data_IF_220961157365
#
_entry.id   IF_220961157365
#
_cell.length_a   1.000
_cell.length_b   1.000
_cell.length_c   1.000
_cell.angle_alpha   90.00
_cell.angle_beta   90.00
_cell.angle_gamma   90.00
#
_symmetry.space_group_name_H-M   'P 1'
#
loop_
_entity.id
_entity.type
_entity.pdbx_description
1 polymer ?
#
# COMPACT_ATOMS: atom_id res chain seq x y z
N UNK A 1 4.56 1.08 73.69
CA UNK A 1 4.43 0.45 72.52
C UNK A 1 5.48 1.67 71.25
N UNK A 2 6.09 0.94 70.51
CA UNK A 2 7.17 1.42 69.76
C UNK A 2 5.74 1.65 68.25
N UNK A 3 5.51 1.94 67.82
CA UNK A 3 4.62 1.55 66.36
C UNK A 3 5.69 1.85 65.33
N UNK A 4 6.16 0.51 64.34
CA UNK A 4 7.09 1.15 63.75
C UNK A 4 6.53 0.88 62.38
N UNK A 5 6.00 1.86 61.68
CA UNK A 5 5.64 2.58 60.18
C UNK A 5 7.25 2.18 59.69
N UNK A 6 7.09 1.27 58.65
CA UNK A 6 7.74 0.80 57.63
C UNK A 6 6.80 1.97 56.13
N UNK A 7 7.84 2.64 56.16
CA UNK A 7 7.88 3.44 54.56
C UNK A 7 8.16 2.36 53.86
N UNK A 8 7.25 1.62 52.87
CA UNK A 8 7.85 1.24 51.52
C UNK A 8 8.64 2.08 50.86
N UNK A 9 9.51 2.41 50.54
CA UNK A 9 10.18 3.45 49.66
C UNK A 9 10.02 2.74 48.46
N UNK A 10 8.76 3.19 47.75
CA UNK A 10 8.77 3.14 45.94
C UNK A 10 9.67 4.64 45.37
N UNK A 11 10.14 4.21 44.55
CA UNK A 11 11.25 4.99 44.12
C UNK A 11 10.52 6.17 43.82
N UNK A 12 11.16 7.13 43.83
CA UNK A 12 10.77 8.23 43.17
C UNK A 12 10.60 8.43 41.50
N UNK A 13 8.83 8.97 40.99
CA UNK A 13 8.80 8.87 39.87
C UNK A 13 9.52 9.42 38.90
N UNK A 14 10.66 10.30 39.01
CA UNK A 14 11.94 11.06 38.82
C UNK A 14 12.97 9.84 38.24
N UNK A 15 13.06 8.96 38.71
CA UNK A 15 14.51 7.75 39.16
C UNK A 15 13.34 6.69 37.57
N UNK A 16 12.38 6.68 37.60
CA UNK A 16 11.64 5.82 36.81
C UNK A 16 11.86 6.18 35.40
N UNK A 17 11.45 6.93 35.24
CA UNK A 17 11.56 8.35 33.34
C UNK A 17 12.93 8.28 33.28
N UNK A 18 13.98 8.46 34.45
CA UNK A 18 15.23 9.21 34.33
C UNK A 18 15.89 7.83 33.88
N UNK A 19 15.67 6.65 34.48
CA UNK A 19 16.19 4.85 34.02
C UNK A 19 15.15 4.53 32.13
N UNK A 20 14.32 5.22 32.30
CA UNK A 20 13.34 4.82 31.02
C UNK A 20 14.17 5.42 29.93
N UNK A 21 14.63 6.68 30.16
CA UNK A 21 14.87 7.49 29.19
C UNK A 21 16.93 7.06 28.70
N UNK A 22 17.48 6.08 29.73
CA UNK A 22 18.91 6.22 29.86
C UNK A 22 18.29 4.45 28.58
N UNK A 23 17.24 3.68 28.73
CA UNK A 23 16.80 2.42 28.24
C UNK A 23 16.39 2.91 26.94
N UNK A 24 15.69 3.96 26.82
CA UNK A 24 15.17 4.53 25.23
C UNK A 24 16.57 4.96 24.41
N UNK A 25 17.27 5.81 25.14
CA UNK A 25 18.15 5.95 24.18
C UNK A 25 19.35 5.08 24.17
N UNK A 26 19.21 3.69 24.74
CA UNK A 26 20.22 2.36 24.70
C UNK A 26 19.72 1.68 23.28
N UNK A 27 18.47 1.52 23.71
CA UNK A 27 17.62 1.23 22.42
C UNK A 27 17.31 1.83 20.66
N UNK A 28 17.37 3.25 20.89
CA UNK A 28 17.49 3.90 19.28
C UNK A 28 18.87 4.44 19.47
N UNK A 29 20.34 3.72 19.84
CA UNK A 29 21.45 3.65 19.48
C UNK A 29 21.59 2.18 18.67
N UNK A 30 21.19 1.17 19.62
CA UNK A 30 21.06 -0.14 18.40
C UNK A 30 20.22 -0.37 17.49
N UNK A 31 19.08 0.51 17.50
CA UNK A 31 17.99 1.02 15.92
C UNK A 31 19.05 1.42 15.04
N UNK A 32 19.51 2.56 15.28
CA UNK A 32 20.20 3.12 14.56
C UNK A 32 21.31 2.78 13.39
N UNK A 33 21.80 1.70 14.57
CA UNK A 33 22.97 0.84 14.05
C UNK A 33 22.49 -0.24 12.90
N UNK A 34 21.49 -1.15 13.54
CA UNK A 34 20.91 -2.10 12.12
C UNK A 34 20.53 -1.27 11.54
N UNK A 35 19.31 -0.19 11.91
CA UNK A 35 18.55 0.13 10.44
C UNK A 35 19.25 0.17 9.32
N UNK A 36 20.84 1.40 9.47
CA UNK A 36 22.03 1.55 8.84
C UNK A 36 22.14 0.18 7.71
N UNK A 37 23.03 -0.86 8.28
CA UNK A 37 23.08 -1.83 8.14
C UNK A 37 22.21 -2.45 7.28
N UNK A 38 21.50 -3.08 7.52
CA UNK A 38 20.46 -3.49 7.12
C UNK A 38 19.64 -2.62 5.58
N UNK A 39 19.61 -1.10 5.59
CA UNK A 39 19.46 -0.36 4.68
C UNK A 39 20.84 -0.30 3.07
N UNK A 40 21.80 -0.31 4.03
CA UNK A 40 23.33 -0.27 3.13
C UNK A 40 22.80 -2.04 2.53
N UNK A 41 23.02 -3.14 3.26
CA UNK A 41 22.56 -4.35 2.18
C UNK A 41 21.62 -4.48 1.53
N UNK A 42 19.97 -3.72 1.88
CA UNK A 42 19.09 -3.87 0.79
C UNK A 42 19.08 -2.75 0.01
N UNK A 43 19.87 -1.80 -0.13
CA UNK A 43 20.57 -0.79 -1.36
C UNK A 43 21.68 -2.13 -2.11
N UNK A 44 22.61 -2.61 -1.67
CA UNK A 44 23.47 -3.36 -2.46
C UNK A 44 22.37 -4.52 -2.78
N UNK A 45 21.55 -5.31 -2.53
CA UNK A 45 20.64 -5.88 -2.87
C UNK A 45 19.96 -5.48 -4.47
N UNK A 46 19.35 -3.95 -3.77
CA UNK A 46 18.58 -3.59 -4.84
C UNK A 46 19.17 -3.14 -5.91
N UNK A 47 20.60 -2.39 -5.97
CA UNK A 47 20.99 -1.84 -7.16
C UNK A 47 22.22 -3.17 -7.90
N UNK A 48 22.27 -4.02 -7.14
CA UNK A 48 22.95 -5.04 -7.57
C UNK A 48 22.36 -6.84 -7.49
N UNK A 49 20.83 -7.23 -7.48
CA UNK A 49 20.38 -8.10 -7.20
C UNK A 49 21.27 -9.69 -7.71
N UNK A 50 22.19 -9.93 -7.02
CA UNK A 50 22.95 -11.59 -7.27
C UNK A 50 22.81 -12.57 -5.96
N UNK A 51 23.07 -13.90 -6.30
CA UNK A 51 22.62 -14.79 -5.38
C UNK A 51 23.11 -14.47 -4.23
N UNK A 52 24.70 -13.88 -4.32
CA UNK A 52 25.25 -13.39 -2.70
C UNK A 52 24.68 -12.23 -2.26
N UNK A 53 23.94 -10.95 -2.92
CA UNK A 53 23.48 -10.08 -1.98
C UNK A 53 22.24 -10.46 -1.30
N UNK A 54 21.53 -11.47 -2.02
CA UNK A 54 20.06 -11.78 -1.19
C UNK A 54 20.90 -12.50 0.07
N UNK A 55 21.85 -13.57 -0.12
CA UNK A 55 22.28 -14.61 1.06
C UNK A 55 22.29 -13.83 2.06
N UNK A 56 23.29 -12.60 1.48
CA UNK A 56 23.94 -11.53 2.68
C UNK A 56 22.53 -10.62 3.46
N UNK A 57 21.76 -10.29 2.76
CA UNK A 57 20.38 -9.21 3.37
C UNK A 57 19.93 -10.71 4.49
N UNK A 58 19.78 -11.74 3.83
CA UNK A 58 18.89 -12.87 4.34
C UNK A 58 19.50 -13.46 5.77
N UNK A 59 20.84 -13.36 5.62
CA UNK A 59 21.70 -13.62 7.17
C UNK A 59 21.77 -12.54 7.61
N UNK A 60 22.37 -11.43 7.71
CA UNK A 60 22.09 -10.21 8.09
C UNK A 60 20.93 -9.38 9.05
N UNK A 61 19.57 -10.34 8.91
CA UNK A 61 18.50 -10.36 8.69
C UNK A 61 18.40 -11.76 10.60
N UNK A 62 19.28 -12.42 10.32
CA UNK A 62 19.19 -13.36 11.33
C UNK A 62 19.48 -12.64 12.90
N UNK A 63 20.63 -11.57 12.39
CA UNK A 63 20.96 -11.20 13.96
C UNK A 63 19.90 -9.83 14.22
N UNK A 64 18.79 -9.40 13.74
CA UNK A 64 17.64 -8.18 13.72
C UNK A 64 16.89 -8.77 15.27
N UNK A 65 17.28 -8.67 16.02
CA UNK A 65 16.41 -8.93 17.48
C UNK A 65 15.85 -7.74 17.85
N UNK A 66 16.23 -6.62 16.86
CA UNK A 66 15.19 -5.23 17.36
C UNK A 66 13.92 -5.22 16.44
N UNK A 67 13.50 -5.84 15.74
CA UNK A 67 12.43 -6.11 14.95
C UNK A 67 10.87 -6.26 15.79
N UNK A 68 11.68 -7.46 16.97
CA UNK A 68 10.86 -8.10 17.89
C UNK A 68 10.12 -6.71 18.79
N UNK A 69 10.05 -7.24 19.75
CA UNK A 69 9.82 -6.30 21.48
C UNK A 69 10.47 -7.19 22.15
N UNK A 70 11.19 -7.00 22.35
CA UNK A 70 12.30 -7.18 24.22
C UNK A 70 11.28 -7.36 25.07
N UNK A 71 11.95 -8.31 25.99
CA UNK A 71 10.58 -8.39 27.08
C UNK A 71 10.49 -7.17 28.32
N UNK A 72 11.96 -6.58 28.42
CA UNK A 72 12.03 -5.07 29.07
C UNK A 72 11.21 -4.15 28.58
N UNK A 73 10.60 -4.12 27.34
CA UNK A 73 9.55 -2.87 26.95
C UNK A 73 7.88 -3.60 27.17
N UNK A 74 7.70 -4.95 27.62
CA UNK A 74 6.56 -5.05 28.03
C UNK A 74 6.64 -4.78 29.52
N UNK A 75 7.79 -5.20 30.53
CA UNK A 75 7.75 -4.49 31.53
C UNK A 75 8.12 -2.95 32.15
N UNK A 76 8.48 -2.76 30.94
CA UNK A 76 8.60 -0.91 31.16
C UNK A 76 6.94 -0.36 30.69
N UNK A 77 5.97 -1.23 29.75
CA UNK A 77 4.49 -0.63 29.44
C UNK A 77 3.90 -0.49 30.15
N UNK A 78 3.79 -1.68 31.27
CA UNK A 78 2.86 -2.17 32.66
C UNK A 78 3.17 -1.20 33.44
N UNK A 79 3.99 0.43 33.02
CA UNK A 79 4.48 1.34 33.69
C UNK A 79 3.68 2.61 33.53
N UNK A 80 3.17 2.53 32.10
CA UNK A 80 2.97 3.24 31.45
C UNK A 80 2.09 4.97 31.92
N UNK A 81 1.27 4.26 32.92
CA UNK A 81 0.76 5.57 33.40
C UNK A 81 1.41 6.35 34.04
N UNK A 82 2.80 5.70 35.10
CA UNK A 82 3.88 6.93 35.28
C UNK A 82 4.73 7.47 34.55
N UNK A 83 5.26 7.35 33.46
CA UNK A 83 6.16 7.71 32.21
C UNK A 83 5.52 8.81 31.64
N UNK A 84 6.08 9.91 30.67
CA UNK A 84 6.22 10.73 29.83
C UNK A 84 5.04 10.83 28.38
N UNK A 85 4.01 11.45 28.06
CA UNK A 85 3.57 10.73 26.65
C UNK A 85 4.68 10.45 25.34
N UNK A 86 5.76 11.14 25.58
CA UNK A 86 6.85 10.79 24.62
C UNK A 86 7.50 9.16 24.78
N UNK A 87 7.95 8.95 26.43
CA UNK A 87 8.06 7.44 26.85
C UNK A 87 7.17 6.50 26.24
N UNK A 88 5.52 7.17 27.17
CA UNK A 88 4.48 6.03 26.96
C UNK A 88 4.70 5.48 25.03
N UNK A 89 4.90 6.52 23.87
CA UNK A 89 4.52 6.51 22.83
C UNK A 89 5.94 5.32 22.42
N UNK A 90 6.78 5.94 22.55
CA UNK A 90 8.40 5.39 22.07
C UNK A 90 7.83 3.81 22.78
N UNK A 91 7.57 3.56 23.69
CA UNK A 91 7.59 2.42 24.92
C UNK A 91 6.42 1.16 24.07
N UNK A 92 5.31 2.00 23.89
CA UNK A 92 4.19 1.54 22.74
C UNK A 92 4.55 0.98 21.07
N UNK A 93 5.76 1.46 20.89
CA UNK A 93 5.74 1.14 19.36
C UNK A 93 7.24 0.17 19.46
N UNK A 94 7.41 -0.19 20.42
CA UNK A 94 8.50 -1.20 20.82
C UNK A 94 7.82 -2.64 21.06
N UNK A 95 6.69 -2.24 22.07
CA UNK A 95 6.28 -3.48 22.85
C UNK A 95 4.65 -3.79 21.87
N UNK A 96 3.93 -3.37 21.27
CA UNK A 96 3.04 -3.64 20.37
C UNK A 96 3.34 -4.69 18.90
N UNK A 97 4.62 -4.88 19.15
CA UNK A 97 5.05 -5.66 18.08
C UNK A 97 5.05 -7.10 17.80
N UNK A 98 4.74 -7.68 16.59
CA UNK A 98 4.84 -9.39 16.81
C UNK A 98 5.88 -9.89 17.54
N UNK A 99 5.50 -11.15 17.94
CA UNK A 99 6.52 -11.87 18.77
C UNK A 99 7.14 -13.32 18.36
N UNK A 100 8.04 -13.51 17.79
CA UNK A 100 8.20 -14.79 17.17
C UNK A 100 9.37 -15.79 17.80
N UNK A 101 9.04 -16.89 17.83
CA UNK A 101 10.03 -17.74 18.42
C UNK A 101 11.20 -17.77 17.16
N UNK A 102 12.51 -17.66 17.69
CA UNK A 102 13.65 -17.49 16.96
C UNK A 102 13.45 -18.19 15.60
N UNK A 103 13.40 -19.16 15.88
CA UNK A 103 12.89 -20.53 14.29
C UNK A 103 11.92 -20.01 13.87
N UNK A 104 11.06 -19.61 14.08
CA UNK A 104 10.06 -18.97 13.20
C UNK A 104 10.08 -17.30 12.71
N UNK A 105 10.72 -16.58 13.07
CA UNK A 105 11.54 -15.37 12.42
C UNK A 105 11.96 -15.86 11.27
N UNK A 106 13.12 -16.48 11.36
CA UNK A 106 13.93 -17.05 9.86
C UNK A 106 13.52 -17.80 9.18
N UNK A 107 11.89 -18.64 9.51
CA UNK A 107 11.15 -19.14 8.41
C UNK A 107 10.38 -18.02 7.89
N UNK A 108 9.89 -16.99 8.37
CA UNK A 108 9.00 -15.67 8.04
C UNK A 108 9.24 -15.40 6.82
N UNK A 109 11.02 -14.71 7.03
CA UNK A 109 11.95 -14.45 6.61
C UNK A 109 12.62 -15.01 4.86
N UNK A 110 12.91 -16.14 5.11
CA UNK A 110 13.12 -17.15 4.28
C UNK A 110 11.81 -17.20 3.27
N UNK A 111 10.08 -17.42 3.85
CA UNK A 111 9.21 -17.06 2.99
C UNK A 111 9.19 -15.84 2.09
N UNK A 112 9.56 -14.64 2.65
CA UNK A 112 9.41 -13.77 2.16
C UNK A 112 10.19 -13.42 1.35
N UNK A 113 11.97 -13.68 1.28
CA UNK A 113 12.72 -13.51 0.16
C UNK A 113 12.15 -14.76 -0.86
N UNK A 114 11.97 -15.82 -0.54
CA UNK A 114 11.43 -16.88 -1.53
C UNK A 114 10.09 -15.98 -2.75
N UNK A 115 9.33 -15.18 -2.13
CA UNK A 115 8.35 -14.77 -2.47
C UNK A 115 8.89 -13.40 -3.79
N UNK A 116 9.20 -12.40 -2.87
CA UNK A 116 10.05 -11.03 -3.53
C UNK A 116 11.00 -12.03 -4.65
N UNK A 117 11.79 -12.63 -4.58
CA UNK A 117 12.64 -13.43 -6.05
C UNK A 117 11.53 -14.27 -6.99
N UNK A 118 10.09 -14.99 -6.36
CA UNK A 118 9.48 -15.71 -7.04
C UNK A 118 8.76 -14.16 -8.14
N UNK A 119 8.76 -13.34 -7.45
CA UNK A 119 8.43 -11.88 -8.04
C UNK A 119 9.21 -11.41 -9.32
N UNK A 120 10.29 -10.78 -8.83
CA UNK A 120 11.37 -10.35 -9.67
C UNK A 120 12.14 -11.27 -10.31
N UNK A 121 12.10 -12.35 -10.73
CA UNK A 121 12.92 -13.18 -11.49
C UNK A 121 12.16 -13.76 -12.50
N UNK A 122 10.84 -13.65 -12.51
CA UNK A 122 9.88 -14.34 -13.28
C UNK A 122 9.58 -13.77 -14.64
N UNK A 123 9.41 -14.30 -15.77
CA UNK A 123 9.52 -13.63 -17.11
C UNK A 123 7.97 -14.57 -17.58
N UNK A 124 7.64 -13.77 -18.88
CA UNK A 124 6.68 -14.45 -19.82
C UNK A 124 7.35 -14.52 -21.27
N UNK A 125 7.74 -15.57 -21.70
CA UNK A 125 8.23 -15.97 -22.82
C UNK A 125 6.90 -16.30 -24.03
N UNK A 126 7.38 -15.52 -25.06
CA UNK A 126 6.88 -15.93 -26.27
C UNK A 126 8.15 -17.24 -27.46
N UNK A 127 7.84 -17.25 -28.53
CA UNK A 127 8.97 -18.29 -29.21
C UNK A 127 9.91 -17.86 -29.80
N UNK A 128 9.98 -16.04 -29.28
CA UNK A 128 11.58 -15.43 -29.55
C UNK A 128 12.36 -14.63 -28.71
N UNK A 129 11.44 -14.43 -27.66
CA UNK A 129 11.91 -13.54 -26.41
C UNK A 129 11.13 -13.58 -25.03
N UNK A 130 11.58 -13.71 -23.86
CA UNK A 130 11.57 -13.83 -22.43
C UNK A 130 11.27 -11.98 -21.90
N UNK A 131 10.17 -11.81 -21.48
CA UNK A 131 9.78 -10.37 -21.48
C UNK A 131 9.60 -10.41 -19.77
N UNK A 132 10.30 -9.45 -18.85
CA UNK A 132 9.98 -9.46 -17.45
C UNK A 132 9.14 -8.12 -17.49
N UNK A 133 9.09 -8.28 -16.08
CA UNK A 133 7.39 -7.22 -15.63
C UNK A 133 8.01 -5.37 -15.76
N UNK A 134 9.05 -5.29 -16.01
CA UNK A 134 9.48 -3.78 -15.94
C UNK A 134 11.13 -4.25 -16.84
N UNK A 135 11.48 -3.64 -18.34
CA UNK A 135 10.20 -2.38 -18.61
C UNK A 135 9.40 -3.03 -19.71
N UNK A 136 9.81 -4.35 -19.89
CA UNK A 136 8.75 -4.73 -21.28
C UNK A 136 7.45 -4.98 -21.24
N UNK A 137 6.96 -6.35 -20.28
CA UNK A 137 5.41 -6.14 -20.14
C UNK A 137 4.75 -5.00 -19.49
N UNK A 138 5.10 -4.01 -18.95
CA UNK A 138 4.53 -2.91 -18.56
C UNK A 138 4.86 -1.94 -19.14
N UNK A 139 5.97 -1.83 -20.78
CA UNK A 139 5.76 -1.33 -21.92
C UNK A 139 4.34 -1.26 -22.75
N UNK A 140 4.44 -2.74 -22.69
CA UNK A 140 3.72 -3.85 -23.23
C UNK A 140 2.37 -3.50 -23.14
N UNK A 141 1.75 -3.13 -21.95
CA UNK A 141 0.90 -3.03 -20.99
C UNK A 141 0.11 -1.47 -21.61
N UNK A 142 0.96 -0.50 -21.70
CA UNK A 142 1.00 0.96 -21.55
C UNK A 142 0.55 1.05 -22.66
N UNK A 143 1.69 0.85 -23.84
CA UNK A 143 1.69 1.21 -25.17
C UNK A 143 0.71 0.33 -26.05
N UNK A 144 0.87 -0.94 -26.03
CA UNK A 144 -0.59 -1.71 -27.04
C UNK A 144 -1.62 -1.65 -26.94
N UNK A 145 -2.57 -1.54 -28.19
CA UNK A 145 -3.89 -1.53 -28.38
C UNK A 145 -4.55 -2.84 -28.69
N UNK A 146 -3.51 -3.86 -28.75
CA UNK A 146 -3.90 -5.15 -29.12
C UNK A 146 -4.63 -5.97 -28.50
N UNK A 147 -5.63 -6.44 -28.70
CA UNK A 147 -6.29 -6.54 -27.20
C UNK A 147 -5.85 -8.63 -26.85
N UNK A 148 -5.60 -8.95 -28.02
CA UNK A 148 -4.48 -10.04 -27.79
C UNK A 148 -3.53 -10.21 -26.86
N UNK A 149 -2.76 -9.23 -27.49
CA UNK A 149 -1.28 -8.97 -27.26
C UNK A 149 -1.40 -8.84 -25.80
N UNK A 150 -2.53 -7.89 -25.22
CA UNK A 150 -2.71 -7.42 -23.94
C UNK A 150 -3.38 -8.52 -23.30
N UNK A 151 -4.15 -9.50 -23.61
CA UNK A 151 -4.64 -10.38 -23.02
C UNK A 151 -3.57 -11.88 -22.99
N UNK A 152 -2.61 -11.92 -23.43
CA UNK A 152 -1.50 -12.63 -23.17
C UNK A 152 -0.59 -12.23 -22.28
N UNK A 153 -0.20 -10.82 -22.29
CA UNK A 153 0.62 -10.74 -21.71
C UNK A 153 0.26 -10.61 -20.14
N UNK A 154 -1.10 -10.32 -19.69
CA UNK A 154 -1.74 -10.35 -18.91
C UNK A 154 -2.04 -11.38 -18.07
N UNK A 155 -1.82 -12.33 -18.62
CA UNK A 155 -2.44 -13.88 -18.32
C UNK A 155 -1.42 -14.69 -18.32
N UNK A 156 -0.45 -14.40 -18.98
CA UNK A 156 1.33 -14.88 -18.78
C UNK A 156 1.32 -14.46 -17.81
N UNK A 157 1.66 -13.22 -17.39
CA UNK A 157 2.47 -12.25 -15.90
C UNK A 157 1.77 -13.59 -14.71
N UNK A 158 0.21 -13.70 -14.45
CA UNK A 158 -0.66 -14.68 -13.26
C UNK A 158 -0.08 -16.00 -13.53
N UNK A 159 0.18 -16.63 -14.75
CA UNK A 159 0.49 -18.02 -14.62
C UNK A 159 2.20 -17.75 -14.32
N UNK A 160 2.61 -17.04 -14.65
CA UNK A 160 3.97 -17.18 -14.01
C UNK A 160 4.73 -17.17 -12.78
N UNK A 161 3.64 -16.17 -12.17
CA UNK A 161 3.69 -15.42 -10.78
C UNK A 161 2.75 -16.25 -9.61
N UNK A 162 1.87 -16.41 -9.85
CA UNK A 162 0.49 -16.79 -9.06
C UNK A 162 0.96 -18.01 -8.71
N UNK A 163 0.34 -19.42 -9.31
CA UNK A 163 0.67 -20.88 -9.11
C UNK A 163 1.87 -20.66 -7.93
N UNK A 164 3.05 -20.19 -8.23
CA UNK A 164 4.52 -20.60 -7.33
C UNK A 164 4.16 -19.60 -5.99
N UNK A 165 3.42 -18.39 -5.95
CA UNK A 165 3.65 -18.07 -4.65
C UNK A 165 2.54 -18.48 -4.29
N UNK A 166 1.47 -19.20 -4.45
CA UNK A 166 0.11 -20.01 -3.93
C UNK A 166 0.70 -21.10 -2.68
N UNK A 167 1.80 -21.97 -3.63
CA UNK A 167 2.87 -22.85 -2.79
C UNK A 167 3.05 -22.02 -1.18
N UNK A 168 3.55 -20.98 -1.40
CA UNK A 168 4.39 -20.19 -0.39
C UNK A 168 3.93 -19.41 0.73
N UNK A 169 2.42 -18.70 0.16
CA UNK A 169 1.69 -17.51 0.78
C UNK A 169 1.34 -17.96 2.01
N UNK A 170 0.37 -19.22 2.34
CA UNK A 170 -0.19 -19.82 3.36
C UNK A 170 0.55 -20.17 4.65
N UNK A 171 1.95 -20.59 3.85
CA UNK A 171 2.91 -20.75 5.02
C UNK A 171 3.49 -19.87 5.67
N UNK A 172 3.67 -18.31 4.83
CA UNK A 172 4.21 -17.33 5.48
C UNK A 172 2.74 -16.77 6.57
N UNK A 173 1.58 -16.70 5.66
CA UNK A 173 0.16 -16.42 6.88
C UNK A 173 0.48 -17.09 7.93
N UNK A 174 0.38 -18.37 8.04
CA UNK A 174 0.56 -19.05 9.39
C UNK A 174 1.73 -18.54 10.30
N UNK A 175 2.75 -18.36 9.55
CA UNK A 175 3.88 -17.88 10.58
C UNK A 175 3.91 -16.38 11.20
N UNK A 176 3.51 -15.51 10.40
CA UNK A 176 3.12 -14.24 10.33
C UNK A 176 1.73 -13.80 11.57
N UNK A 177 1.18 -15.07 11.23
CA UNK A 177 -0.17 -14.89 12.31
C UNK A 177 0.10 -15.47 13.88
N UNK A 178 0.99 -16.40 13.73
CA UNK A 178 1.46 -17.06 14.69
C UNK A 178 2.14 -15.82 15.74
N UNK A 179 2.83 -14.80 14.85
CA UNK A 179 3.29 -13.61 15.78
C UNK A 179 2.86 -12.86 16.03
N UNK A 180 2.17 -12.58 15.82
CA UNK A 180 0.54 -11.24 16.11
C UNK A 180 0.04 -12.00 17.74
N UNK A 181 -0.35 -13.67 17.28
CA UNK A 181 -1.08 -14.09 18.65
C UNK A 181 -0.08 -13.98 19.79
N UNK A 182 1.52 -14.56 19.37
CA UNK A 182 1.88 -13.63 20.71
C UNK A 182 2.21 -12.67 21.36
N UNK A 183 2.03 -11.75 20.33
CA UNK A 183 1.15 -10.30 20.20
C UNK A 183 0.47 -9.58 21.04
N UNK A 184 -0.56 -10.41 21.63
CA UNK A 184 -1.74 -10.33 21.57
C UNK A 184 -2.98 -9.68 20.20
N UNK A 185 -2.73 -9.94 19.38
CA UNK A 185 -3.62 -9.57 18.65
C UNK A 185 -3.90 -11.18 17.95
N UNK A 186 -5.29 -10.87 17.30
CA UNK A 186 -5.92 -11.77 16.80
C UNK A 186 -4.97 -13.06 15.40
N UNK A 187 -4.46 -11.41 14.34
CA UNK A 187 -4.02 -11.95 13.19
C UNK A 187 -3.28 -10.32 12.74
N UNK A 188 -2.33 -11.02 11.31
CA UNK A 188 -1.08 -10.14 11.34
C UNK A 188 -1.92 -8.63 10.52
N UNK A 189 -3.17 -8.77 10.19
CA UNK A 189 -4.08 -7.79 9.71
C UNK A 189 -4.40 -6.61 10.93
N UNK A 190 -4.59 -6.79 12.05
CA UNK A 190 -4.92 -6.42 13.26
C UNK A 190 -3.95 -5.49 13.47
N UNK A 191 -2.87 -6.41 13.51
CA UNK A 191 -1.61 -5.26 13.86
C UNK A 191 -1.62 -4.29 13.03
N UNK A 192 -1.99 -4.69 11.59
CA UNK A 192 -2.13 -3.62 10.35
C UNK A 192 -2.61 -2.66 10.59
N UNK A 193 -3.64 -2.57 10.81
CA UNK A 193 -4.91 -2.03 11.23
C UNK A 193 -4.47 -1.21 12.61
N UNK A 194 -3.63 -1.85 13.53
CA UNK A 194 -3.53 -1.13 14.93
C UNK A 194 -1.64 -0.02 14.38
N UNK A 195 -1.19 -0.52 13.52
CA UNK A 195 0.12 0.41 12.93
C UNK A 195 -0.80 1.89 12.73
N UNK A 196 -1.80 2.01 11.89
CA UNK A 196 -2.87 3.22 11.65
C UNK A 196 -3.05 4.36 12.89
N UNK A 197 -3.26 3.31 13.95
CA UNK A 197 -3.83 4.24 15.29
C UNK A 197 -5.69 4.39 14.88
N UNK A 198 -6.40 3.77 14.25
CA UNK A 198 -7.70 4.05 13.77
C UNK A 198 -8.42 2.79 14.11
N UNK A 199 -9.35 2.90 15.22
CA UNK A 199 -9.79 1.61 15.69
C UNK A 199 -11.05 0.75 14.63
N UNK A 200 -11.53 1.71 13.96
CA UNK A 200 -12.64 1.98 13.09
C UNK A 200 -12.13 1.59 11.54
N UNK A 201 -10.62 1.20 11.31
CA UNK A 201 -10.34 1.76 9.61
C UNK A 201 -11.43 0.87 8.61
N UNK A 202 -11.87 -0.64 9.08
CA UNK A 202 -12.59 -1.04 7.97
C UNK A 202 -13.54 -0.48 7.87
N UNK A 203 -14.53 0.10 8.71
CA UNK A 203 -15.70 0.99 8.58
C UNK A 203 -15.53 2.37 7.79
N UNK A 204 -14.10 2.71 8.58
CA UNK A 204 -14.24 4.12 8.06
C UNK A 204 -13.48 4.28 6.02
N UNK A 205 -12.68 3.24 5.79
CA UNK A 205 -12.29 3.18 4.33
C UNK A 205 -13.39 2.39 3.87
N UNK A 206 -14.72 2.01 4.17
CA UNK A 206 -15.92 1.50 3.51
C UNK A 206 -16.43 2.64 3.82
N UNK A 207 -16.96 3.76 4.27
CA UNK A 207 -17.56 4.88 4.28
C UNK A 207 -17.23 5.83 3.25
N UNK A 208 -15.96 6.18 3.30
CA UNK A 208 -14.97 6.80 2.37
C UNK A 208 -14.84 6.22 1.14
N UNK A 209 -15.22 4.50 0.84
CA UNK A 209 -15.26 4.48 -0.64
C UNK A 209 -16.99 4.86 -1.14
N UNK A 210 -17.59 4.87 0.24
CA UNK A 210 -19.37 5.07 -0.58
C UNK A 210 -18.87 6.75 -1.00
N UNK A 211 -18.83 7.38 -0.14
CA UNK A 211 -18.60 8.68 -0.58
C UNK A 211 -17.98 9.07 -1.88
N UNK A 212 -17.04 8.33 -2.31
CA UNK A 212 -16.39 8.58 -3.39
C UNK A 212 -16.89 7.63 -5.21
N UNK A 213 -17.92 6.62 -4.78
CA UNK A 213 -18.26 5.60 -5.54
C UNK A 213 -19.21 6.48 -6.28
N UNK A 214 -19.85 7.65 -6.18
CA UNK A 214 -20.98 8.40 -7.59
C UNK A 214 -19.64 8.50 -8.41
N UNK A 215 -18.95 9.06 -7.67
CA UNK A 215 -18.09 9.81 -8.69
C UNK A 215 -17.19 8.72 -9.60
N UNK A 216 -16.68 7.70 -9.33
CA UNK A 216 -16.07 6.92 -9.20
C UNK A 216 -16.97 5.91 -10.30
N UNK A 217 -18.18 6.06 -10.20
CA UNK A 217 -19.18 5.00 -11.35
C UNK A 217 -19.30 5.89 -12.51
N UNK A 218 -19.56 7.54 -12.50
CA UNK A 218 -19.63 8.25 -13.36
C UNK A 218 -18.12 8.16 -14.49
N UNK A 219 -16.97 7.97 -13.66
CA UNK A 219 -15.40 7.70 -14.54
C UNK A 219 -15.82 6.81 -15.05
N UNK A 220 -15.99 5.11 -14.26
CA UNK A 220 -16.32 4.00 -15.08
C UNK A 220 -17.00 4.13 -16.08
N UNK A 221 -18.36 4.41 -16.21
CA UNK A 221 -19.29 4.17 -17.08
C UNK A 221 -18.62 4.86 -18.84
N UNK A 222 -18.13 6.30 -18.21
CA UNK A 222 -16.97 7.19 -19.58
C UNK A 222 -16.32 6.09 -20.08
N UNK A 223 -15.10 5.59 -19.46
CA UNK A 223 -14.02 4.92 -19.56
C UNK A 223 -14.21 3.50 -20.62
N UNK A 224 -15.65 2.40 -19.67
CA UNK A 224 -16.15 1.59 -20.33
C UNK A 224 -16.85 1.57 -22.12
N UNK A 225 -17.52 3.04 -22.16
CA UNK A 225 -17.76 3.30 -23.38
C UNK A 225 -16.78 3.75 -24.66
N UNK A 226 -15.90 4.45 -23.80
CA UNK A 226 -14.74 4.84 -25.06
C UNK A 226 -13.92 3.41 -25.07
N UNK A 227 -13.41 2.67 -23.89
CA UNK A 227 -12.87 1.43 -24.17
C UNK A 227 -13.89 0.56 -25.70
N UNK A 228 -15.20 0.65 -25.39
CA UNK A 228 -16.50 -0.34 -26.13
C UNK A 228 -16.55 0.24 -27.31
N UNK A 229 -16.01 1.65 -27.64
CA UNK A 229 -15.96 2.43 -28.92
C UNK A 229 -14.68 1.92 -29.98
N UNK A 230 -13.72 1.60 -29.00
CA UNK A 230 -12.39 1.35 -29.67
C UNK A 230 -12.61 -0.15 -29.82
N UNK A 231 -12.49 -1.33 -28.95
CA UNK A 231 -12.33 -2.49 -29.00
C UNK A 231 -13.81 -3.08 -29.48
N UNK A 232 -15.06 -2.97 -29.22
CA UNK A 232 -16.08 -2.90 -29.82
C UNK A 232 -17.25 -4.23 -28.90
N UNK A 233 -18.42 -4.13 -29.71
CA UNK A 233 -19.38 -5.06 -28.12
C UNK A 233 -18.59 -6.47 -27.59
N UNK A 234 -18.20 -7.04 -28.84
CA UNK A 234 -17.72 -8.77 -28.34
C UNK A 234 -16.81 -8.17 -27.17
N UNK A 235 -15.98 -7.51 -26.69
CA UNK A 235 -15.09 -7.54 -26.07
C UNK A 235 -15.09 -6.62 -24.46
N UNK A 236 -16.07 -5.73 -25.06
CA UNK A 236 -16.58 -4.80 -23.86
C UNK A 236 -18.09 -4.68 -23.92
N UNK A 237 -18.71 -5.03 -22.97
CA UNK A 237 -20.34 -4.74 -22.76
C UNK A 237 -20.34 -3.21 -22.13
N UNK A 238 -21.43 -2.62 -22.67
CA UNK A 238 -21.91 -1.50 -21.89
C UNK A 238 -22.55 -1.06 -20.90
N UNK A 239 -22.88 -2.27 -20.13
CA UNK A 239 -23.75 -2.33 -18.62
C UNK A 239 -22.59 -3.22 -17.98
N UNK A 240 -21.80 -3.83 -18.69
CA UNK A 240 -21.32 -4.64 -17.43
C UNK A 240 -19.75 -3.95 -17.09
N UNK A 241 -18.97 -5.15 -16.25
CA UNK A 241 -17.61 -5.41 -15.71
C UNK A 241 -16.06 -5.02 -16.73
N UNK A 242 -15.59 -3.65 -17.07
CA UNK A 242 -14.67 -3.78 -17.72
C UNK A 242 -13.70 -4.67 -18.03
N UNK A 243 -13.07 -5.61 -19.15
CA UNK A 243 -11.81 -6.48 -18.73
C UNK A 243 -10.52 -5.86 -17.97
N UNK A 244 -10.00 -7.04 -17.46
CA UNK A 244 -9.10 -6.66 -16.68
C UNK A 244 -7.81 -5.97 -17.52
N UNK A 245 -7.56 -6.44 -18.42
CA UNK A 245 -6.36 -6.57 -19.45
C UNK A 245 -5.84 -4.94 -20.03
N UNK A 246 -7.23 -4.32 -20.62
CA UNK A 246 -7.90 -3.42 -21.22
C UNK A 246 -7.38 -2.23 -20.42
N UNK A 247 -7.10 -2.15 -18.81
CA UNK A 247 -6.88 -1.02 -18.38
C UNK A 247 -5.17 -0.63 -18.27
N UNK A 248 -4.24 -1.22 -18.67
CA UNK A 248 -2.70 -0.64 -19.36
C UNK A 248 -1.97 -0.79 -18.42
N UNK A 249 -2.02 -1.24 -16.95
CA UNK A 249 -1.31 -1.44 -16.27
C UNK A 249 -1.14 -2.87 -15.91
N UNK A 250 0.03 -3.00 -15.41
CA UNK A 250 1.12 -4.22 -14.52
C UNK A 250 1.46 -3.37 -13.23
N UNK A 251 1.50 -3.86 -11.77
CA UNK A 251 1.83 -3.16 -11.04
C UNK A 251 3.13 -3.91 -10.03
N UNK A 252 3.97 -2.64 -10.09
CA UNK A 252 5.79 -2.88 -9.62
C UNK A 252 6.01 -1.87 -8.96
N UNK A 253 7.49 -1.86 -8.39
CA UNK A 253 7.90 -0.80 -7.39
C UNK A 253 9.45 -0.13 -7.59
N UNK A 254 9.49 0.50 -6.74
CA UNK A 254 10.57 1.65 -6.91
C UNK A 254 11.86 1.77 -6.78
N UNK A 255 12.50 1.32 -7.74
CA UNK A 255 14.12 1.53 -7.28
C UNK A 255 13.92 2.39 -9.16
N UNK A 256 14.63 3.64 -9.25
CA UNK A 256 14.19 4.33 -10.17
C UNK A 256 14.73 4.44 -11.44
N UNK A 257 14.68 3.60 -12.53
CA UNK A 257 14.64 3.90 -13.84
C UNK A 257 14.21 4.78 -14.18
N UNK A 258 14.63 5.64 -14.56
CA UNK A 258 14.07 6.99 -14.87
C UNK A 258 13.67 7.32 -16.48
N UNK A 259 13.24 7.68 -17.31
CA UNK A 259 12.60 7.86 -18.72
C UNK A 259 12.43 9.49 -18.20
N UNK A 260 12.11 10.06 -19.87
CA UNK A 260 12.14 11.23 -20.01
C UNK A 260 10.75 11.53 -20.29
N UNK A 261 9.90 11.72 -19.35
CA UNK A 261 8.55 11.48 -19.47
C UNK A 261 7.75 12.41 -18.58
N UNK A 262 6.38 12.57 -18.77
CA UNK A 262 5.46 13.61 -17.37
C UNK A 262 5.69 12.84 -16.01
N UNK A 263 5.11 11.47 -16.27
CA UNK A 263 4.85 10.86 -15.24
C UNK A 263 6.12 10.95 -14.03
N UNK A 264 7.62 10.22 -14.83
CA UNK A 264 8.55 10.00 -14.15
C UNK A 264 9.06 11.23 -13.49
N UNK A 265 9.08 12.75 -14.63
CA UNK A 265 8.91 14.06 -13.78
C UNK A 265 8.30 14.38 -12.77
N UNK A 266 6.80 13.63 -12.41
CA UNK A 266 6.02 13.53 -11.20
C UNK A 266 6.75 12.84 -9.99
N UNK A 267 7.11 11.77 -10.60
CA UNK A 267 7.35 10.31 -9.57
C UNK A 267 8.99 11.15 -9.12
N UNK A 268 9.57 11.40 -9.41
CA UNK A 268 11.26 12.30 -8.66
C UNK A 268 10.97 13.33 -7.67
N UNK A 269 9.54 13.91 -8.32
CA UNK A 269 9.30 14.86 -6.76
C UNK A 269 8.22 13.92 -6.06
N UNK A 270 7.66 13.02 -5.94
CA UNK A 270 7.08 11.77 -5.28
C UNK A 270 8.71 11.76 -3.88
N UNK A 271 9.36 11.14 -4.72
CA UNK A 271 10.62 10.27 -3.97
C UNK A 271 11.17 11.61 -2.97
N UNK A 272 11.62 12.66 -3.90
CA UNK A 272 11.90 14.27 -3.09
C UNK A 272 10.76 14.41 -2.16
N UNK A 273 9.86 13.95 -2.15
CA UNK A 273 8.80 14.02 -0.61
C UNK A 273 9.19 13.61 0.18
N UNK A 274 9.64 12.52 -0.05
CA UNK A 274 10.36 11.15 1.24
C UNK A 274 11.42 11.71 1.69
N UNK A 275 12.84 12.24 1.08
CA UNK A 275 13.83 12.67 0.76
C UNK A 275 13.71 14.21 1.95
N UNK A 276 12.67 15.04 1.61
CA UNK A 276 12.46 16.03 2.53
C UNK A 276 11.82 15.62 3.79
N UNK A 277 10.79 14.25 4.08
CA UNK A 277 10.46 14.06 5.73
C UNK A 277 11.49 13.46 6.28
N UNK A 278 12.49 12.63 5.61
CA UNK A 278 13.67 12.01 6.15
C UNK A 278 14.41 12.75 6.69
N UNK A 279 14.43 13.96 6.19
CA UNK A 279 15.29 15.22 6.46
C UNK A 279 14.86 16.20 7.91
N UNK A 280 13.60 15.95 7.37
CA UNK A 280 13.08 16.95 8.53
C UNK A 280 12.64 16.40 10.04
N UNK A 281 12.32 14.98 10.58
CA UNK A 281 12.28 14.36 11.37
C UNK A 281 13.85 13.71 11.90
N UNK A 282 14.71 13.76 10.91
CA UNK A 282 16.05 13.19 11.16
C UNK A 282 16.91 13.93 13.13
N UNK A 283 16.36 14.47 13.40
CA UNK A 283 16.19 15.03 15.19
C UNK A 283 15.61 14.05 15.84
N UNK A 284 14.37 13.33 15.41
CA UNK A 284 14.22 12.53 16.68
C UNK A 284 14.57 11.44 17.05
N UNK A 285 14.09 10.57 18.16
CA UNK A 285 14.77 9.55 18.13
C UNK A 285 14.00 8.42 17.28
N UNK A 286 15.26 7.42 17.08
CA UNK A 286 15.41 6.84 15.91
C UNK A 286 13.94 5.92 15.51
N UNK A 287 13.23 5.45 16.84
CA UNK A 287 11.96 4.85 16.61
C UNK A 287 10.88 5.29 16.26
N UNK A 288 11.01 7.38 16.22
CA UNK A 288 10.05 7.75 15.54
C UNK A 288 10.12 8.82 14.74
N UNK A 289 11.35 7.80 13.96
CA UNK A 289 12.09 8.71 12.52
C UNK A 289 11.02 7.84 11.04
N UNK A 290 9.28 8.07 10.98
CA UNK A 290 8.83 7.91 10.35
C UNK A 290 7.50 8.21 10.03
N UNK A 291 6.15 8.50 9.27
CA UNK A 291 5.16 8.74 9.14
C UNK A 291 4.37 8.33 9.45
N UNK A 292 3.15 9.18 10.41
CA UNK A 292 1.77 9.11 11.05
C UNK A 292 1.57 7.79 11.72
N UNK A 293 1.43 7.30 10.18
CA UNK A 293 1.23 5.77 10.02
C UNK A 293 1.59 5.61 8.58
N UNK A 294 1.89 4.54 8.30
CA UNK A 294 3.11 3.91 7.13
C UNK A 294 2.15 4.52 5.82
N UNK A 295 0.99 4.99 6.00
CA UNK A 295 0.11 5.64 5.31
C UNK A 295 0.51 7.23 5.31
N UNK A 296 0.64 8.22 6.20
CA UNK A 296 1.01 8.93 6.50
C UNK A 296 2.51 9.67 5.98
N UNK A 297 3.34 8.48 5.38
CA UNK A 297 4.45 9.11 4.81
C UNK A 297 4.16 9.44 3.00
N UNK A 298 3.55 8.24 2.35
CA UNK A 298 2.59 8.74 0.93
C UNK A 298 2.20 9.97 0.74
N UNK A 299 1.77 10.71 1.74
CA UNK A 299 1.03 11.99 1.48
C UNK A 299 1.61 13.02 0.51
N UNK A 300 3.26 13.29 1.88
CA UNK A 300 4.23 14.10 1.24
C UNK A 300 4.79 14.00 -0.09
N UNK A 301 4.86 12.93 -0.65
CA UNK A 301 5.23 12.59 -2.18
C UNK A 301 4.20 12.65 -2.95
N UNK A 302 2.79 12.54 -2.74
CA UNK A 302 1.64 12.93 -3.48
C UNK A 302 1.19 14.27 -3.83
N UNK A 303 1.94 14.90 -2.61
CA UNK A 303 1.69 16.18 -2.58
C UNK A 303 2.50 16.99 -3.51
N UNK A 304 3.74 16.78 -2.97
CA UNK A 304 4.56 17.63 -4.34
C UNK A 304 4.58 17.29 -5.38
N UNK A 305 4.10 15.74 -5.94
CA UNK A 305 3.56 14.92 -6.76
C UNK A 305 2.86 15.75 -7.54
N UNK A 306 1.46 16.34 -7.03
CA UNK A 306 0.57 16.98 -7.35
C UNK A 306 0.62 18.75 -7.66
N UNK A 307 1.33 19.31 -6.44
CA UNK A 307 1.82 20.79 -6.17
C UNK A 307 2.76 21.18 -7.75
N UNK A 308 3.44 20.35 -8.30
CA UNK A 308 4.19 20.81 -9.81
C UNK A 308 3.65 20.88 -11.10
N UNK A 309 2.90 20.11 -11.32
CA UNK A 309 1.27 20.07 -12.49
C UNK A 309 0.83 21.26 -12.35
N UNK A 310 0.84 22.53 -11.32
CA UNK A 310 -0.47 23.49 -11.63
C UNK A 310 0.65 24.60 -12.91
N UNK A 311 -0.38 24.24 -13.63
CA UNK A 311 -0.16 25.37 -15.20
C UNK A 311 1.08 26.76 -14.86
N UNK A 312 0.61 27.57 -13.66
CA UNK A 312 1.41 28.57 -13.43
C UNK A 312 2.94 28.21 -12.85
N UNK A 313 3.34 26.74 -12.45
CA UNK A 313 4.48 26.11 -12.36
C UNK A 313 4.93 25.56 -13.91
N UNK A 314 4.50 25.08 -14.86
CA UNK A 314 4.86 24.44 -15.65
C UNK A 314 5.40 25.35 -17.17
N UNK A 315 4.35 26.24 -16.58
CA UNK A 315 4.74 28.01 -17.08
C UNK A 315 6.17 28.37 -16.66
N UNK A 316 6.41 28.36 -15.57
CA UNK A 316 8.02 28.83 -15.32
C UNK A 316 8.93 28.20 -15.69
N UNK A 317 8.40 26.80 -15.46
CA UNK A 317 9.85 26.12 -15.95
C UNK A 317 10.14 25.85 -18.00
N UNK A 318 8.90 26.54 -18.92
CA UNK A 318 8.89 26.90 -19.97
C UNK A 318 8.43 25.66 -20.46
N UNK A 319 7.41 24.84 -19.41
CA UNK A 319 7.30 23.26 -20.26
C UNK A 319 4.91 23.95 -21.25
N UNK A 320 4.74 25.13 -20.81
CA UNK A 320 4.22 24.90 -21.25
C UNK A 320 3.84 26.68 -21.32
N UNK A 321 3.50 27.40 -22.49
CA UNK A 321 3.48 28.54 -23.33
C UNK A 321 2.09 29.57 -23.12
N UNK A 322 1.01 29.02 -22.60
CA UNK A 322 -0.44 29.33 -22.40
C UNK A 322 -0.43 29.46 -20.87
N UNK A 323 -1.67 29.81 -20.30
CA UNK A 323 -1.98 30.01 -19.06
C UNK A 323 -2.34 28.86 -18.53
N UNK A 324 -2.46 28.06 -19.51
CA UNK A 324 -3.65 26.79 -18.88
C UNK A 324 -4.93 26.52 -18.60
N UNK A 325 -5.81 27.60 -18.59
CA UNK A 325 -6.40 28.05 -18.31
C UNK A 325 -8.22 27.59 -18.48
N UNK A 326 -8.04 27.63 -20.27
CA UNK A 326 -9.41 26.73 -20.70
C UNK A 326 -9.85 25.60 -19.91
N UNK A 327 -11.41 26.36 -20.17
CA UNK A 327 -12.65 25.27 -19.12
C UNK A 327 -11.98 23.87 -19.67
N UNK A 328 -11.63 23.87 -20.96
CA UNK A 328 -11.96 22.13 -21.63
C UNK A 328 -10.49 21.65 -21.39
N UNK A 329 -9.22 22.37 -21.27
CA UNK A 329 -8.16 22.11 -20.55
C UNK A 329 -7.94 21.45 -19.28
N UNK A 330 -8.73 22.33 -18.36
CA UNK A 330 -8.82 21.92 -17.12
C UNK A 330 -9.81 21.09 -16.62
N UNK A 331 -10.96 20.47 -17.32
CA UNK A 331 -11.59 19.17 -17.81
C UNK A 331 -10.38 18.08 -18.00
N UNK A 332 -9.98 18.14 -19.11
CA UNK A 332 -8.35 17.34 -19.56
C UNK A 332 -7.68 17.16 -18.63
N UNK A 333 -7.58 17.56 -18.00
CA UNK A 333 -6.16 17.90 -16.46
C UNK A 333 -6.82 17.10 -15.27
N UNK A 334 -8.07 17.40 -15.47
CA UNK A 334 -9.12 16.77 -14.08
C UNK A 334 -9.49 15.51 -14.59
N UNK A 335 -9.54 14.97 -15.83
CA UNK A 335 -10.13 13.89 -16.11
C UNK A 335 -8.76 12.71 -16.05
N UNK A 336 -7.37 13.43 -16.52
CA UNK A 336 -6.52 12.28 -16.40
C UNK A 336 -5.52 12.36 -15.06
N UNK A 337 -5.58 13.07 -13.72
CA UNK A 337 -5.94 12.93 -12.40
C UNK A 337 -6.52 12.18 -11.63
N UNK A 338 -8.19 12.27 -12.15
CA UNK A 338 -9.13 11.57 -11.97
C UNK A 338 -8.75 9.76 -12.27
N UNK A 339 -8.14 9.26 -13.56
CA UNK A 339 -7.78 8.08 -14.22
C UNK A 339 -6.60 7.40 -13.72
N UNK A 340 -5.63 8.51 -12.67
CA UNK A 340 -4.30 8.30 -12.29
C UNK A 340 -5.16 7.63 -10.59
N UNK A 341 -6.00 8.53 -10.37
CA UNK A 341 -6.16 8.15 -8.55
C UNK A 341 -7.54 7.39 -8.09
N UNK A 342 -8.65 7.87 -9.32
CA UNK A 342 -10.20 7.02 -8.52
C UNK A 342 -10.15 5.74 -8.23
N UNK A 343 -9.33 5.21 -10.09
CA UNK A 343 -9.49 4.05 -9.89
C UNK A 343 -8.41 3.17 -9.13
N UNK A 344 -7.91 3.98 -8.23
CA UNK A 344 -6.87 3.07 -7.37
C UNK A 344 -7.41 2.98 -6.07
N UNK A 345 -8.46 3.39 -5.23
CA UNK A 345 -9.10 3.55 -4.32
C UNK A 345 -9.75 2.22 -4.24
N UNK A 346 -10.93 1.57 -5.03
CA UNK A 346 -11.52 0.55 -5.54
C UNK A 346 -10.46 0.02 -5.41
N UNK A 347 -9.03 -0.68 -6.31
CA UNK A 347 -8.37 -1.66 -6.49
C UNK A 347 -7.86 -1.77 -4.54
N UNK A 348 -7.36 -0.57 -4.38
CA UNK A 348 -6.84 -0.69 -3.01
C UNK A 348 -7.03 -1.39 -1.79
N UNK A 349 -8.65 -0.97 -1.84
CA UNK A 349 -9.73 -1.57 -0.73
C UNK A 349 -9.66 -3.21 -1.05
N UNK A 350 -10.02 -2.86 -2.33
CA UNK A 350 -10.18 -4.76 -2.81
C UNK A 350 -9.07 -5.54 -2.27
N UNK A 351 -7.72 -5.20 -2.59
CA UNK A 351 -6.83 -5.72 -1.65
C UNK A 351 -6.40 -6.03 -0.61
N UNK A 352 -6.73 -4.79 0.14
CA UNK A 352 -6.73 -4.96 1.52
C UNK A 352 -7.72 -5.44 2.35
N UNK A 353 -9.00 -5.19 2.10
CA UNK A 353 -9.78 -6.16 2.15
C UNK A 353 -9.66 -7.77 1.90
N UNK A 354 -9.63 -8.28 1.03
CA UNK A 354 -8.85 -9.34 0.45
C UNK A 354 -7.84 -9.71 1.58
N UNK A 355 -6.91 -9.40 2.11
CA UNK A 355 -5.55 -9.80 2.99
C UNK A 355 -5.74 -9.58 4.44
N UNK A 356 -6.73 -8.68 4.93
CA UNK A 356 -7.20 -8.89 5.90
C UNK A 356 -8.52 -9.78 6.07
N UNK A 357 -8.76 -10.70 4.58
CA UNK A 357 -9.94 -12.16 5.57
C UNK A 357 -9.10 -13.04 5.28
N UNK A 358 -8.18 -12.97 4.80
CA UNK A 358 -6.82 -14.16 4.38
C UNK A 358 -6.24 -14.21 5.41
N UNK A 359 -6.02 -13.48 6.49
CA UNK A 359 -4.98 -13.19 7.81
C UNK A 359 -5.89 -13.32 8.80
N UNK A 360 -7.20 -13.03 9.04
CA UNK A 360 -8.60 -13.52 9.59
C UNK A 360 -8.89 -14.82 9.41
N UNK A 361 -8.43 -15.63 7.78
CA UNK A 361 -8.68 -17.14 7.84
C UNK A 361 -10.22 -17.40 7.53
N UNK A 362 -10.52 -16.08 7.08
CA UNK A 362 -12.19 -16.01 6.53
C UNK A 362 -11.79 -16.35 5.17
N UNK A 363 -11.10 -16.44 4.21
CA UNK A 363 -10.65 -17.04 3.21
C UNK A 363 -9.46 -18.36 2.86
N UNK A 364 -10.07 -19.63 2.97
CA UNK A 364 -8.85 -20.48 2.64
C UNK A 364 -8.03 -20.06 1.64
N UNK A 365 -6.93 -20.86 1.36
CA UNK A 365 -5.87 -21.42 0.05
C UNK A 365 -6.72 -21.43 -1.32
N UNK A 366 -7.58 -22.52 -1.09
CA UNK A 366 -8.64 -22.67 -2.13
C UNK A 366 -9.63 -21.59 -3.29
N UNK A 367 -9.93 -20.66 -2.04
CA UNK A 367 -10.60 -19.53 -3.12
C UNK A 367 -10.09 -18.27 -2.71
N UNK A 368 -8.60 -18.31 -2.36
CA UNK A 368 -7.92 -17.16 -2.67
C UNK A 368 -8.48 -16.64 -3.85
N UNK A 369 -8.28 -16.57 -5.27
CA UNK A 369 -8.70 -16.19 -6.48
C UNK A 369 -10.04 -16.05 -6.72
N UNK A 370 -10.79 -16.63 -6.51
CA UNK A 370 -12.67 -16.08 -6.26
C UNK A 370 -12.68 -15.27 -5.51
N UNK A 371 -12.29 -14.94 -4.50
CA UNK A 371 -12.52 -13.92 -3.34
C UNK A 371 -11.83 -12.62 -3.88
N UNK A 372 -11.19 -12.73 -3.92
CA UNK A 372 -10.14 -11.40 -5.14
C UNK A 372 -10.66 -10.95 -6.11
N UNK A 373 -11.51 -11.75 -7.23
CA UNK A 373 -12.24 -11.24 -8.04
C UNK A 373 -13.68 -11.19 -7.83
N UNK A 374 -14.52 -11.81 -7.09
CA UNK A 374 -15.53 -11.09 -6.58
C UNK A 374 -15.19 -9.87 -5.86
N UNK A 375 -14.68 -9.28 -4.81
CA UNK A 375 -14.08 -8.14 -4.41
C UNK A 375 -14.11 -7.33 -5.99
N UNK A 376 -12.87 -7.59 -6.52
CA UNK A 376 -12.69 -6.33 -8.21
C UNK A 376 -13.93 -6.01 -8.57
N UNK A 377 -14.71 -7.69 -9.01
CA UNK A 377 -15.95 -6.72 -9.61
C UNK A 377 -17.08 -6.45 -8.60
N UNK A 378 -17.04 -6.50 -6.95
CA UNK A 378 -17.54 -5.99 -6.52
C UNK A 378 -17.19 -4.20 -6.24
N UNK A 379 -16.04 -4.01 -6.21
CA UNK A 379 -15.06 -2.77 -5.52
C UNK A 379 -14.44 -1.84 -6.58
N UNK A 380 -14.77 -2.23 -7.94
CA UNK A 380 -13.83 -1.67 -8.96
C UNK A 380 -14.72 -1.96 -10.07
N UNK A 381 -15.80 -2.89 -10.42
CA UNK A 381 -16.33 -3.22 -11.69
C UNK A 381 -15.61 -3.19 -12.79
N UNK A 382 -14.07 -4.57 -12.45
CA UNK A 382 -13.78 -4.58 -13.04
C UNK A 382 -13.31 -6.80 -13.47
N UNK A 383 -13.36 -7.04 -14.26
CA UNK A 383 -13.57 -9.06 -14.48
C UNK A 383 -12.57 -9.74 -14.82
N UNK A 384 -12.21 -10.72 -14.19
CA UNK A 384 -11.14 -11.59 -14.93
C UNK A 384 -11.11 -11.60 -16.73
N UNK A 385 -10.82 -11.14 -17.73
CA UNK A 385 -11.01 -11.67 -19.14
C UNK A 385 -11.62 -12.75 -19.62
N UNK A 386 -11.15 -13.96 -18.94
CA UNK A 386 -11.57 -15.38 -19.24
C UNK A 386 -12.73 -16.06 -18.15
N UNK A 387 -13.06 -15.94 -17.12
CA UNK A 387 -13.86 -16.09 -16.21
C UNK A 387 -14.26 -15.37 -15.23
N UNK A 388 -15.36 -15.16 -15.09
CA UNK A 388 -16.02 -14.68 -14.00
C UNK A 388 -15.85 -14.62 -12.45
N UNK A 389 -15.56 -14.27 -11.49
CA UNK A 389 -16.01 -15.12 -10.56
C UNK A 389 -16.52 -16.15 -9.75
N UNK A 390 -17.78 -16.33 -10.18
CA UNK A 390 -18.57 -17.52 -10.52
C UNK A 390 -17.99 -18.54 -11.06
N UNK A 391 -17.31 -18.32 -11.89
CA UNK A 391 -16.60 -19.19 -12.43
C UNK A 391 -15.66 -20.21 -11.47
N UNK A 392 -14.86 -18.89 -11.31
CA UNK A 392 -13.80 -19.34 -10.51
C UNK A 392 -14.01 -20.57 -9.11
N UNK A 393 -15.18 -20.03 -8.72
CA UNK A 393 -15.92 -20.82 -7.54
C UNK A 393 -16.33 -22.56 -7.84
N UNK A 394 -16.59 -22.59 -9.47
CA UNK A 394 -16.76 -23.76 -10.27
C UNK A 394 -15.67 -24.29 -10.39
N UNK A 395 -14.40 -23.71 -10.05
CA UNK A 395 -13.09 -24.47 -10.28
C UNK A 395 -12.26 -23.76 -11.41
N UNK A 396 -12.59 -22.77 -12.29
CA UNK A 396 -11.47 -22.14 -13.58
C UNK A 396 -10.39 -21.30 -12.55
N UNK A 397 -9.66 -21.23 -13.17
CA UNK A 397 -8.15 -20.74 -12.10
C UNK A 397 -8.21 -20.55 -10.97
N UNK A 398 -8.48 -22.10 -10.07
CA UNK A 398 -8.38 -22.71 -9.46
C UNK A 398 -6.67 -22.81 -8.57
N UNK A 399 -5.58 -22.94 -9.52
CA UNK A 399 -4.34 -23.06 -9.08
C UNK A 399 -3.64 -21.36 -9.06
N UNK A 400 -4.88 -20.60 -9.81
CA UNK A 400 -3.96 -18.89 -9.81
C UNK A 400 -3.65 -18.29 -8.00
N UNK A 401 -3.50 -17.12 -8.51
CA UNK A 401 -3.57 -16.57 -7.08
C UNK A 401 -2.70 -15.37 -7.51
N UNK A 402 -3.90 -14.73 -8.69
CA UNK A 402 -4.13 -12.98 -9.10
C UNK A 402 -3.34 -12.32 -8.25
N UNK A 403 -4.15 -12.34 -6.59
CA UNK A 403 -3.14 -10.86 -5.75
C UNK A 403 -1.59 -11.14 -5.89
N UNK A 404 -0.77 -12.28 -6.28
CA UNK A 404 0.35 -12.33 -6.17
C UNK A 404 1.52 -12.03 -7.24
N UNK A 405 0.36 -11.55 -8.11
CA UNK A 405 0.82 -11.02 -9.38
C UNK A 405 0.48 -9.58 -9.32
N UNK A 406 0.88 -8.96 -7.90
CA UNK A 406 0.69 -7.67 -7.33
C UNK A 406 2.32 -7.48 -6.15
N UNK A 407 3.33 -6.81 -6.74
CA UNK A 407 4.86 -6.79 -6.07
C UNK A 407 4.36 -6.31 -4.56
N UNK A 408 3.13 -5.52 -3.28
CA UNK A 408 3.21 -5.17 -2.57
C UNK A 408 2.00 -6.82 -1.70
N UNK A 409 1.89 -7.66 -2.46
CA UNK A 409 1.47 -8.74 -1.88
C UNK A 409 2.53 -9.81 -1.42
N UNK A 410 4.00 -9.76 -2.69
CA UNK A 410 4.60 -10.58 -2.97
C UNK A 410 6.18 -10.44 -1.54
N UNK A 411 6.26 -8.67 -1.58
CA UNK A 411 6.69 -8.11 -0.27
C UNK A 411 5.88 -7.37 0.88
N UNK A 412 4.81 -8.39 1.12
CA UNK A 412 4.19 -7.98 2.14
C UNK A 412 3.91 -6.78 2.83
N UNK A 413 3.37 -5.48 1.70
CA UNK A 413 3.02 -4.74 2.63
C UNK A 413 1.88 -3.85 2.53
N UNK A 414 1.10 -3.31 3.35
CA UNK A 414 -0.79 -3.23 2.94
C UNK A 414 -0.70 -1.68 2.31
N UNK A 415 -1.82 -2.02 1.16
CA UNK A 415 -1.49 -1.07 -0.24
C UNK A 415 -2.76 -0.08 0.32
N UNK A 416 -3.46 0.43 1.40
CA UNK A 416 -4.48 1.16 1.82
C UNK A 416 -3.84 2.51 2.24
N UNK A 417 -1.79 1.93 2.39
CA UNK A 417 -1.37 3.20 2.59
C UNK A 417 -1.54 4.75 1.89
N UNK A 418 -1.44 4.46 0.39
CA UNK A 418 -2.35 5.33 -0.81
C UNK A 418 -3.38 6.04 -0.40
N UNK A 419 -3.94 6.60 0.85
CA UNK A 419 -5.22 6.88 0.84
C UNK A 419 -5.65 7.83 1.94
N UNK A 420 -4.26 7.99 3.11
CA UNK A 420 -4.69 8.80 4.32
C UNK A 420 -3.70 8.92 5.03
N UNK A 421 -3.28 10.11 5.19
CA UNK A 421 -1.81 10.38 5.16
C UNK A 421 -1.52 12.03 6.33
N UNK A 422 -0.09 12.11 6.11
CA UNK A 422 1.35 12.90 7.37
C UNK A 422 2.56 11.97 8.58
N UNK A 423 2.57 12.46 9.77
CA UNK A 423 3.59 12.02 10.36
C UNK A 423 3.73 11.82 11.61
N UNK A 424 5.05 11.11 12.32
CA UNK A 424 4.82 9.82 13.96
C UNK A 424 5.15 10.69 15.04
N UNK A 425 5.64 12.16 15.38
CA UNK A 425 5.59 12.85 16.52
C UNK A 425 4.79 13.06 17.12
N UNK A 426 3.54 12.82 16.97
CA UNK A 426 1.98 12.92 17.73
C UNK A 426 1.37 11.94 17.47
N UNK A 427 0.18 11.87 17.88
CA UNK A 427 -0.92 11.06 16.88
C UNK A 427 -1.46 11.45 14.98
N UNK A 428 -1.95 10.36 14.87
CA UNK A 428 -2.02 11.08 13.45
C UNK A 428 -3.15 12.31 12.98
N UNK A 429 -4.16 12.58 14.29
CA UNK A 429 -5.09 13.40 14.38
C UNK A 429 -4.35 14.48 14.70
N UNK A 430 -3.48 14.59 15.24
CA UNK A 430 -2.69 15.88 16.16
C UNK A 430 -1.81 16.38 14.48
N UNK A 431 -1.21 15.55 14.22
CA UNK A 431 -0.31 16.16 12.75
C UNK A 431 -1.75 16.50 11.17
N UNK A 432 -2.54 15.77 11.52
CA UNK A 432 -3.99 16.36 10.57
C UNK A 432 -4.16 17.52 10.83
N UNK A 433 -4.85 17.81 12.17
CA UNK A 433 -5.24 19.36 12.63
C UNK A 433 -4.34 20.19 12.36
N UNK A 434 -3.05 20.22 12.34
CA UNK A 434 -1.52 21.23 12.29
C UNK A 434 -1.85 21.74 10.47
N UNK A 435 -2.48 20.91 9.77
CA UNK A 435 -2.38 20.79 8.52
C UNK A 435 -3.46 21.54 8.00
N UNK A 436 -4.55 20.72 8.70
CA UNK A 436 -6.05 20.72 7.68
C UNK A 436 -7.06 21.65 8.30
N UNK A 437 -6.68 21.60 9.93
CA UNK A 437 -8.26 22.43 10.92
C UNK A 437 -8.80 21.13 11.38
N UNK A 438 -8.58 19.87 10.85
CA UNK A 438 -9.34 18.85 11.03
C UNK A 438 -8.58 17.36 11.83
N UNK A 439 -9.82 17.33 13.07
CA UNK A 439 -8.89 15.70 13.50
C UNK A 439 -9.30 14.60 12.50
N UNK A 440 -10.44 14.68 11.78
CA UNK A 440 -10.93 13.09 10.99
C UNK A 440 -10.86 13.29 9.81
N UNK A 441 -10.43 12.36 9.08
CA UNK A 441 -10.21 12.12 7.58
C UNK A 441 -11.63 12.20 7.14
N UNK A 442 -11.73 12.65 5.85
CA UNK A 442 -12.72 13.15 5.08
C UNK A 442 -12.48 12.80 3.61
N UNK A 443 -13.55 12.56 2.41
CA UNK A 443 -13.61 12.61 1.23
C UNK A 443 -13.72 14.02 0.20
N UNK A 444 -14.27 14.59 1.54
CA UNK A 444 -14.86 15.87 0.76
C UNK A 444 -13.61 16.80 0.31
N UNK A 445 -12.50 16.53 0.55
CA UNK A 445 -11.33 18.10 -0.04
C UNK A 445 -11.37 16.82 -1.54
N UNK A 446 -11.26 15.63 -2.01
CA UNK A 446 -10.81 15.11 -2.81
C UNK A 446 -12.64 14.85 -3.58
N UNK A 447 -13.72 15.16 -3.42
CA UNK A 447 -15.00 15.78 -4.05
C UNK A 447 -14.90 16.85 -4.46
N UNK A 448 -14.92 18.04 -3.84
CA UNK A 448 -14.61 19.11 -4.12
C UNK A 448 -13.42 19.63 -4.83
N UNK A 449 -12.16 18.87 -5.44
CA UNK A 449 -11.17 18.80 -6.26
C UNK A 449 -11.69 18.51 -7.77
N UNK A 450 -12.61 17.79 -7.32
CA UNK A 450 -12.96 16.71 -8.80
C UNK A 450 -14.35 16.74 -9.30
N UNK A 451 -15.02 17.91 -8.40
CA UNK A 451 -16.46 18.46 -8.86
C UNK A 451 -16.77 18.91 -9.92
N UNK A 452 -15.84 19.88 -10.96
CA UNK A 452 -16.08 20.34 -12.26
C UNK A 452 -16.15 19.20 -13.14
N UNK A 453 -15.47 17.93 -12.81
CA UNK A 453 -15.06 17.05 -13.72
C UNK A 453 -16.69 16.52 -13.42
N UNK A 454 -16.84 15.80 -12.29
CA UNK A 454 -18.38 14.84 -11.96
C UNK A 454 -19.34 15.74 -12.31
N UNK A 455 -19.41 16.93 -12.38
CA UNK A 455 -21.03 17.51 -13.01
C UNK A 455 -20.83 17.01 -14.35
N UNK A 456 -19.67 17.70 -15.22
CA UNK A 456 -19.75 17.47 -16.48
C UNK A 456 -19.74 15.88 -16.68
N UNK A 457 -19.26 14.96 -16.47
CA UNK A 457 -19.55 13.65 -16.18
C UNK A 457 -21.01 12.86 -16.30
N UNK A 458 -21.62 13.75 -15.42
CA UNK A 458 -23.25 13.43 -15.18
C UNK A 458 -23.82 13.97 -16.13
N UNK A 459 -23.49 15.22 -16.68
CA UNK A 459 -24.27 15.67 -17.82
C UNK A 459 -24.29 14.75 -19.08
N UNK A 460 -22.58 14.59 -19.70
CA UNK A 460 -22.33 13.87 -20.63
C UNK A 460 -22.54 12.59 -20.91
N UNK A 461 -22.33 11.42 -19.32
CA UNK A 461 -23.45 10.40 -19.99
C UNK A 461 -24.47 10.06 -19.76
N UNK A 462 -25.62 10.91 -18.83
CA UNK A 462 -27.21 11.17 -19.38
C UNK A 462 -27.53 11.56 -20.81
N UNK A 463 -26.73 12.94 -21.79
CA UNK A 463 -26.57 13.01 -22.69
C UNK A 463 -26.47 12.12 -23.91
N UNK A 464 -25.49 11.35 -23.76
CA UNK A 464 -25.15 10.03 -24.05
C UNK A 464 -26.03 8.48 -24.01
N UNK A 465 -26.98 8.59 -22.86
CA UNK A 465 -27.41 7.60 -22.81
C UNK A 465 -27.00 6.17 -22.12
N UNK A 466 -25.66 6.43 -21.76
CA UNK A 466 -24.73 5.52 -20.67
C UNK A 466 -25.45 5.28 -19.32
N UNK A 467 -25.31 3.68 -19.49
CA UNK A 467 -25.72 3.34 -18.80
C UNK A 467 -24.66 3.25 -16.99
N UNK A 468 -24.83 3.34 -16.04
CA UNK A 468 -24.04 4.08 -14.69
C UNK A 468 -23.92 3.34 -14.00
N UNK A 469 -22.77 2.64 -12.99
CA UNK A 469 -22.51 1.35 -12.47
C UNK A 469 -22.42 0.51 -13.13
N UNK A 470 -22.52 -0.99 -12.80
CA UNK A 470 -22.18 -2.18 -13.08
C UNK A 470 -23.19 -3.54 -12.58
N UNK A 471 -23.87 -4.27 -13.42
CA UNK A 471 -24.11 -5.22 -13.16
C UNK A 471 -25.50 -5.36 -12.39
N UNK A 472 -25.91 -4.22 -12.29
CA UNK A 472 -27.29 -3.57 -11.33
C UNK A 472 -26.97 -3.13 -10.17
N UNK A 473 -25.75 -2.48 -10.22
CA UNK A 473 -25.33 -1.96 -8.99
C UNK A 473 -25.07 -0.22 -9.47
#
# INVERSE_FOLDING_TARGET
MLTVCLFVCVPPVSRLRDAVDVWLDAYNTGLQRVRHSTASLAWDMSVNTTRQSMEKLALYGQDLTFDESPPEAQEIRRLSELLTPLQTRQIGLISDRPRYPENMYFSARSLMVRLERTFSSATVCDQEHCYHAEPDLQTLMETSRDPDRLLWAWTGWRKAVGPPMREVYPQLIDVLNSGARHAGFPDMGAVWRYELEMPNIEQTAAGLYEEIKPLYQQLHALVRAQLRSYYGPQLVSDDGPIPAHLLGKIPTRILMCLERNERDFGVIHHEMGHIQYFMAYRHLPTILRDGANSAFHEAVGDTFFYSIFGPAHLRRLGLIDDDGFSPERSLQLLLQRALAKIPLIGFSLSLDRWRWQVYAGRVAPERYNAAWWQLREQLSGVQHPACTAKQMEAGCNADGMDPGAKFHVADNIPHIRAMLSLGKGRSWQDALEVITGSREISAQPLLRYFQPLHDWLVAENRRTGRPVGWGGQ
#
